data_IF_608391970958
#
_entry.id   IF_608391970958
#
_cell.length_a   1.000
_cell.length_b   1.000
_cell.length_c   1.000
_cell.angle_alpha   90.00
_cell.angle_beta   90.00
_cell.angle_gamma   90.00
#
_symmetry.space_group_name_H-M   'P 1'
#
loop_
_entity.id
_entity.type
_entity.pdbx_description
1 polymer ?
#
# COMPACT_ATOMS: atom_id res chain seq x y z
N UNK A 1 -8.60 -3.82 0.28
CA UNK A 1 -8.60 -5.22 1.02
C UNK A 1 -8.12 -4.52 2.71
N UNK A 2 -8.25 -5.38 3.46
CA UNK A 2 -8.02 -5.41 5.32
C UNK A 2 -6.85 -5.75 5.04
N UNK A 3 -6.15 -4.75 6.34
CA UNK A 3 -5.18 -4.93 6.87
C UNK A 3 -5.04 -6.33 7.58
N UNK A 4 -5.86 -6.34 8.77
CA UNK A 4 -6.81 -7.72 9.73
C UNK A 4 -6.57 -8.82 8.75
N UNK A 5 -6.65 -8.97 7.48
CA UNK A 5 -7.25 -10.24 6.72
C UNK A 5 -5.63 -10.73 6.02
N UNK A 6 -4.94 -9.40 5.79
CA UNK A 6 -3.13 -9.69 5.55
C UNK A 6 -2.70 -10.49 6.63
N UNK A 7 -2.31 -9.68 7.79
CA UNK A 7 -1.79 -10.00 9.29
C UNK A 7 -2.45 -11.62 9.53
N UNK A 8 -3.55 -11.80 9.55
CA UNK A 8 -4.00 -13.19 9.66
C UNK A 8 -3.83 -14.36 8.81
N UNK A 9 -3.48 -13.74 7.18
CA UNK A 9 -3.08 -15.27 6.52
C UNK A 9 -1.28 -15.21 7.27
N UNK A 10 -0.69 -14.07 6.89
CA UNK A 10 0.73 -14.09 6.78
C UNK A 10 0.95 -14.75 8.94
N UNK A 11 -0.10 -14.45 9.64
CA UNK A 11 0.09 -14.98 11.08
C UNK A 11 -0.08 -16.57 10.74
N UNK A 12 -0.39 -17.26 10.17
CA UNK A 12 -1.15 -18.49 9.70
C UNK A 12 0.19 -19.31 8.56
N UNK A 13 0.91 -18.68 8.04
CA UNK A 13 1.95 -18.67 7.04
C UNK A 13 3.30 -19.27 8.15
N UNK A 14 3.02 -18.58 9.04
CA UNK A 14 4.19 -18.53 9.91
C UNK A 14 3.76 -19.50 11.30
N UNK A 15 3.33 -20.00 11.48
CA UNK A 15 2.83 -20.81 12.05
C UNK A 15 2.06 -20.57 13.72
N UNK A 16 1.64 -19.34 13.74
CA UNK A 16 1.58 -18.23 14.40
C UNK A 16 -0.38 -18.14 14.33
N UNK A 17 -0.69 -19.54 14.55
CA UNK A 17 -2.25 -19.33 14.94
C UNK A 17 -2.86 -18.94 16.06
N UNK A 18 -1.98 -18.48 17.20
CA UNK A 18 -2.29 -17.51 18.34
C UNK A 18 -2.96 -16.11 18.01
N UNK A 19 -2.19 -15.49 16.83
CA UNK A 19 -2.63 -13.94 16.60
C UNK A 19 -3.64 -14.29 15.61
N UNK A 20 -3.89 -15.44 14.45
CA UNK A 20 -4.67 -15.11 13.70
C UNK A 20 -5.74 -14.97 14.45
N UNK A 21 -6.01 -16.64 15.53
CA UNK A 21 -7.56 -16.05 16.84
C UNK A 21 -7.54 -14.82 17.58
N UNK A 22 -6.38 -14.41 17.70
CA UNK A 22 -6.62 -13.04 18.30
C UNK A 22 -7.08 -11.84 17.75
N UNK A 23 -7.09 -11.89 16.01
CA UNK A 23 -7.69 -10.97 14.96
C UNK A 23 -8.82 -11.38 15.32
N UNK A 24 -9.33 -12.52 15.10
CA UNK A 24 -10.42 -12.60 14.90
C UNK A 24 -11.66 -12.84 16.11
N UNK A 25 -11.38 -12.74 17.15
CA UNK A 25 -11.41 -12.63 18.58
C UNK A 25 -12.45 -11.38 18.88
N UNK A 26 -13.42 -11.00 19.08
CA UNK A 26 -14.44 -10.33 19.90
C UNK A 26 -13.85 -9.72 21.16
N UNK A 27 -13.64 -10.59 22.38
CA UNK A 27 -13.20 -10.36 23.26
C UNK A 27 -11.56 -10.94 23.64
N UNK A 28 -10.52 -10.42 23.55
CA UNK A 28 -9.57 -10.16 24.05
C UNK A 28 -8.62 -10.24 25.13
N UNK A 29 -9.14 -10.53 25.88
CA UNK A 29 -8.28 -10.07 27.39
C UNK A 29 -8.25 -11.66 27.88
N UNK A 30 -8.13 -12.76 27.17
CA UNK A 30 -8.00 -13.93 27.20
C UNK A 30 -6.74 -14.32 26.89
N UNK A 31 -6.08 -13.79 25.54
CA UNK A 31 -5.16 -13.25 25.03
C UNK A 31 -3.79 -13.40 25.63
N UNK A 32 -2.26 -13.79 25.40
CA UNK A 32 -1.07 -13.55 26.09
C UNK A 32 -0.70 -12.43 25.77
N UNK A 33 -0.04 -11.52 26.63
CA UNK A 33 0.59 -10.24 26.40
C UNK A 33 1.77 -10.62 25.13
N UNK A 34 2.02 -11.63 24.97
CA UNK A 34 2.96 -11.68 24.04
C UNK A 34 2.24 -11.82 22.47
N UNK A 35 1.27 -12.72 22.38
CA UNK A 35 0.22 -12.51 21.41
C UNK A 35 -0.11 -11.07 20.69
N UNK A 36 -0.61 -10.28 21.52
CA UNK A 36 -0.98 -9.43 21.39
C UNK A 36 -0.02 -8.12 21.03
N UNK A 37 1.80 -8.37 21.67
CA UNK A 37 2.94 -7.60 21.33
C UNK A 37 2.92 -8.05 20.01
N UNK A 38 3.12 -9.23 19.22
CA UNK A 38 3.22 -10.52 18.12
C UNK A 38 2.09 -9.43 17.00
N UNK A 39 0.96 -9.94 17.57
CA UNK A 39 0.47 -8.87 16.66
C UNK A 39 0.80 -7.69 16.44
N UNK A 40 0.97 -6.61 17.29
CA UNK A 40 1.58 -5.21 17.10
C UNK A 40 2.53 -5.23 16.43
N UNK A 41 3.20 -5.86 16.20
CA UNK A 41 4.46 -6.27 15.27
C UNK A 41 4.40 -6.54 13.98
N UNK A 42 3.39 -7.24 13.73
CA UNK A 42 3.06 -7.05 12.45
C UNK A 42 2.49 -6.71 11.93
N UNK A 43 1.56 -5.59 12.41
CA UNK A 43 1.06 -4.53 12.35
C UNK A 43 2.33 -3.33 11.86
N UNK A 44 3.00 -3.28 12.65
CA UNK A 44 4.16 -2.45 12.35
C UNK A 44 4.81 -2.97 11.20
N UNK A 45 5.56 -4.38 10.60
CA UNK A 45 5.70 -4.62 9.90
C UNK A 45 5.65 -4.48 7.99
N UNK A 46 4.40 -4.73 8.30
CA UNK A 46 3.07 -4.49 7.01
C UNK A 46 3.50 -3.17 6.63
N UNK A 47 3.22 -2.06 8.05
CA UNK A 47 3.07 -0.52 7.30
C UNK A 47 4.68 -0.15 6.80
N UNK A 48 5.90 -0.74 6.83
CA UNK A 48 7.26 -0.69 6.57
C UNK A 48 6.86 -1.07 4.97
N UNK A 49 6.61 -2.71 5.06
CA UNK A 49 6.96 -3.21 3.73
C UNK A 49 5.83 -2.88 2.87
N UNK A 50 4.51 -2.09 2.71
CA UNK A 50 4.01 -1.32 2.36
C UNK A 50 4.48 0.57 1.70
N UNK A 51 4.82 1.22 2.87
CA UNK A 51 5.80 1.71 2.48
C UNK A 51 6.97 1.87 1.54
N UNK A 52 8.10 0.52 1.65
CA UNK A 52 8.70 -0.02 0.64
C UNK A 52 8.05 0.10 -0.60
N UNK A 53 7.27 -0.81 -0.67
CA UNK A 53 6.70 -1.06 -1.89
C UNK A 53 6.13 -0.34 -2.44
N UNK A 54 5.13 0.87 -1.89
CA UNK A 54 4.89 1.88 -2.40
C UNK A 54 5.90 2.79 -3.11
N UNK A 55 7.63 3.10 -2.52
CA UNK A 55 8.26 3.94 -3.06
C UNK A 55 8.80 3.17 -4.56
N UNK A 56 8.92 1.79 -4.06
CA UNK A 56 10.37 1.48 -5.08
C UNK A 56 9.46 0.75 -6.03
N UNK A 57 8.29 0.04 -5.92
CA UNK A 57 7.48 -0.82 -6.83
C UNK A 57 6.38 -0.82 -7.73
N UNK A 58 5.54 -0.53 -6.41
CA UNK A 58 4.07 -0.75 -7.08
C UNK A 58 3.90 0.70 -6.82
N UNK A 59 4.02 1.93 -7.49
CA UNK A 59 3.05 3.46 -6.65
C UNK A 59 1.75 3.07 -6.44
N UNK A 60 1.11 3.97 -4.99
CA UNK A 60 -0.33 4.28 -5.12
C UNK A 60 -0.31 5.23 -5.76
N UNK A 61 -1.64 5.47 -6.33
CA UNK A 61 -2.14 6.62 -7.17
C UNK A 61 -3.67 6.65 -6.99
N UNK A 62 -3.78 8.13 -7.29
CA UNK A 62 -4.79 8.45 -6.65
C UNK A 62 -5.56 9.46 -7.29
N UNK A 63 -7.02 9.14 -8.09
CA UNK A 63 -7.10 10.54 -8.78
C UNK A 63 -8.89 11.51 -8.37
N UNK A 64 -8.04 12.55 -8.30
CA UNK A 64 -9.48 13.25 -7.69
C UNK A 64 -9.42 14.54 -8.49
N UNK A 65 -10.77 15.13 -7.93
CA UNK A 65 -11.55 16.12 -8.58
C UNK A 65 -11.57 17.13 -8.00
N UNK A 66 -10.94 17.90 -8.46
CA UNK A 66 -9.96 19.68 -8.02
C UNK A 66 -10.58 20.51 -8.98
N UNK A 67 -10.73 21.50 -8.53
CA UNK A 67 -11.47 22.44 -9.41
C UNK A 67 -9.96 23.93 -9.12
N UNK A 68 -9.39 24.39 -9.76
CA UNK A 68 -8.11 25.69 -9.74
C UNK A 68 -8.29 25.97 -11.13
N UNK A 69 -7.31 26.92 -11.06
CA UNK A 69 -7.68 27.81 -12.34
C UNK A 69 -6.30 28.42 -12.62
N UNK A 70 -5.38 28.71 -11.90
CA UNK A 70 -3.99 28.92 -11.91
C UNK A 70 -3.09 27.95 -11.14
N UNK A 71 -3.28 27.22 -9.91
CA UNK A 71 -2.59 26.36 -9.23
C UNK A 71 -3.21 25.80 -8.46
N UNK A 72 -2.68 24.55 -7.99
CA UNK A 72 -3.16 23.43 -6.88
C UNK A 72 -2.02 23.46 -5.92
N UNK A 73 -2.76 23.98 -4.47
CA UNK A 73 -1.98 23.64 -3.17
C UNK A 73 -1.77 22.04 -2.80
N UNK A 74 -0.40 21.63 -2.64
CA UNK A 74 -0.74 19.97 -2.19
C UNK A 74 -1.83 19.79 -0.87
N UNK A 75 -2.03 20.92 -0.12
CA UNK A 75 -2.35 20.38 1.28
C UNK A 75 -3.60 20.51 0.95
N UNK A 76 -4.26 21.16 -0.08
CA UNK A 76 -5.60 20.31 -1.13
C UNK A 76 -6.13 19.20 -1.55
N UNK A 77 -5.33 18.50 -1.85
CA UNK A 77 -5.03 17.11 -2.23
C UNK A 77 -5.62 15.99 -0.97
N UNK A 78 -6.31 15.60 -0.91
CA UNK A 78 -7.11 14.49 0.11
C UNK A 78 -5.76 13.32 0.71
N UNK A 79 -4.99 13.41 -0.33
CA UNK A 79 -3.90 12.42 0.24
C UNK A 79 -2.51 13.18 0.52
N UNK A 80 -1.36 12.36 0.88
CA UNK A 80 -0.14 13.11 0.95
C UNK A 80 0.36 12.91 -0.41
N UNK A 81 0.02 13.99 -0.80
CA UNK A 81 0.98 13.63 -2.61
C UNK A 81 2.42 13.79 -2.60
N UNK A 82 3.00 12.78 -3.43
CA UNK A 82 4.64 12.74 -3.77
C UNK A 82 4.67 13.57 -4.99
N UNK A 83 3.74 12.87 -6.24
CA UNK A 83 4.28 13.51 -7.71
C UNK A 83 3.07 13.78 -8.10
N UNK A 84 3.02 14.90 -9.07
CA UNK A 84 1.55 15.08 -9.56
C UNK A 84 2.35 14.36 -11.02
N UNK A 85 1.23 13.40 -12.02
CA UNK A 85 1.58 12.99 -12.87
C UNK A 85 0.84 13.15 -14.05
N UNK A 86 -0.68 13.58 -13.78
CA UNK A 86 -1.31 14.10 -14.97
C UNK A 86 -2.44 15.31 -14.56
N UNK A 87 -3.27 16.57 -15.17
CA UNK A 87 -4.08 17.11 -14.69
C UNK A 87 -4.63 17.31 -16.30
N UNK A 88 -5.84 16.95 -15.51
CA UNK A 88 -6.83 17.41 -16.59
C UNK A 88 -7.77 18.28 -16.79
N UNK A 89 -8.59 19.31 -17.76
CA UNK A 89 -9.55 20.05 -17.55
C UNK A 89 -10.83 19.61 -17.52
N UNK A 90 -12.08 20.03 -17.73
CA UNK A 90 -13.44 19.41 -17.50
C UNK A 90 -13.74 19.01 -18.87
N UNK A 91 -13.11 18.72 -20.03
CA UNK A 91 -13.26 18.30 -21.05
C UNK A 91 -12.40 16.80 -21.21
N UNK A 92 -11.74 17.07 -20.01
CA UNK A 92 -10.85 15.74 -20.02
C UNK A 92 -9.37 15.81 -21.05
N UNK A 93 -9.12 16.79 -21.32
CA UNK A 93 -7.66 17.27 -21.79
C UNK A 93 -6.78 17.32 -21.03
N UNK A 94 -5.38 16.91 -21.56
CA UNK A 94 -4.21 17.23 -20.40
C UNK A 94 -3.75 18.58 -20.64
N UNK A 95 -3.54 18.64 -19.66
CA UNK A 95 -3.57 20.12 -18.83
C UNK A 95 -1.75 20.58 -18.28
N UNK A 96 -1.08 21.07 -18.96
CA UNK A 96 0.54 21.46 -18.99
C UNK A 96 0.78 22.04 -17.53
N UNK A 97 1.62 21.78 -16.67
CA UNK A 97 1.78 22.24 -15.41
C UNK A 97 3.24 22.42 -15.16
N UNK A 98 3.33 22.95 -13.88
CA UNK A 98 4.94 22.74 -13.67
C UNK A 98 4.89 22.66 -12.23
N UNK A 99 5.40 22.04 -11.67
CA UNK A 99 5.75 21.41 -10.14
C UNK A 99 6.90 22.82 -9.31
N UNK A 100 6.04 23.54 -8.58
CA UNK A 100 7.01 24.29 -7.51
C UNK A 100 7.03 23.46 -5.62
N UNK A 101 7.73 24.34 -5.48
CA UNK A 101 8.26 23.33 -3.64
C UNK A 101 6.47 23.32 -3.03
N UNK A 102 5.65 24.19 -3.03
CA UNK A 102 4.44 24.41 -2.20
C UNK A 102 3.18 24.25 -3.27
N UNK A 103 3.29 24.30 -4.67
CA UNK A 103 2.31 24.11 -5.31
C UNK A 103 2.47 23.99 -6.53
N UNK A 104 1.37 23.44 -7.76
CA UNK A 104 1.35 23.10 -8.72
C UNK A 104 0.87 24.45 -9.65
N UNK A 105 1.50 25.00 -10.60
CA UNK A 105 1.45 26.11 -11.03
C UNK A 105 0.37 25.30 -13.10
N UNK A 106 -0.22 25.68 -12.81
CA UNK A 106 -1.02 24.75 -14.01
C UNK A 106 -1.27 26.47 -15.04
N UNK A 107 -1.65 25.81 -16.71
CA UNK A 107 -1.46 26.96 -18.35
C UNK A 107 -2.70 27.36 -18.07
N UNK A 108 -3.66 26.29 -17.69
CA UNK A 108 -5.09 26.04 -17.79
C UNK A 108 -6.16 26.14 -16.76
N UNK A 109 -6.99 26.31 -16.42
CA UNK A 109 -8.41 25.85 -15.23
C UNK A 109 -8.22 23.80 -15.94
N UNK A 110 -7.96 23.60 -14.35
CA UNK A 110 -8.04 21.84 -14.07
C UNK A 110 -9.25 21.39 -13.04
N UNK A 111 -9.98 20.24 -13.46
CA UNK A 111 -10.82 19.74 -13.30
C UNK A 111 -10.74 18.16 -12.42
N UNK A 112 -9.38 17.62 -13.11
CA UNK A 112 -8.75 16.62 -12.07
C UNK A 112 -7.61 16.54 -11.95
N UNK A 113 -6.94 16.04 -11.33
CA UNK A 113 -5.33 15.57 -10.42
C UNK A 113 -5.49 14.08 -10.73
N UNK A 114 -4.71 13.30 -11.37
CA UNK A 114 -3.51 12.32 -11.27
C UNK A 114 -2.39 12.15 -10.14
N UNK A 115 -2.37 11.71 -9.55
CA UNK A 115 -0.74 11.72 -8.32
C UNK A 115 -0.13 10.68 -7.76
N UNK A 116 0.93 10.29 -7.50
CA UNK A 116 0.95 9.00 -6.54
C UNK A 116 1.21 9.90 -5.07
N UNK A 117 0.94 9.10 -4.16
CA UNK A 117 0.93 9.55 -3.07
C UNK A 117 1.54 8.82 -1.69
N UNK A 118 1.84 8.79 -0.66
CA UNK A 118 2.64 8.23 0.08
C UNK A 118 1.48 7.58 0.99
N UNK A 119 1.21 6.24 1.29
CA UNK A 119 0.67 5.42 2.08
C UNK A 119 0.29 6.01 3.52
N UNK A 120 -0.56 5.70 4.17
CA UNK A 120 -0.67 6.38 5.90
C UNK A 120 -0.30 4.66 6.77
N UNK A 121 -0.13 5.14 7.79
CA UNK A 121 0.18 4.03 8.99
C UNK A 121 -1.36 3.54 8.38
N UNK A 122 -1.29 2.42 8.68
CA UNK A 122 -2.47 1.63 8.83
C UNK A 122 -2.46 0.87 10.16
N UNK A 123 -3.76 0.81 10.53
CA UNK A 123 -4.39 0.00 11.87
C UNK A 123 -4.76 -1.41 11.45
N UNK A 124 -5.22 -2.65 12.49
CA UNK A 124 -5.25 -3.78 12.34
C UNK A 124 -6.75 -3.89 11.40
N UNK A 125 -7.69 -2.67 11.97
CA UNK A 125 -8.91 -2.40 11.26
C UNK A 125 -9.24 -1.93 9.70
N UNK A 126 -7.72 -1.07 9.52
CA UNK A 126 -7.88 -0.67 8.36
C UNK A 126 -8.07 -1.13 6.82
N UNK A 127 -8.71 -0.37 5.93
CA UNK A 127 -8.38 -1.07 4.45
C UNK A 127 -7.01 -0.36 3.78
N UNK A 128 -6.21 -1.44 3.44
CA UNK A 128 -5.19 -1.00 2.37
C UNK A 128 -5.76 -0.03 0.97
N UNK A 129 -4.96 1.26 0.93
CA UNK A 129 -5.38 1.41 -0.29
C UNK A 129 -5.06 1.17 -1.65
N UNK A 130 -4.42 -0.17 -1.72
CA UNK A 130 -4.14 -0.99 -2.81
C UNK A 130 -5.25 -1.89 -3.34
N UNK A 131 -6.14 -1.62 -4.51
CA UNK A 131 -7.08 -2.68 -4.96
C UNK A 131 -5.75 -3.94 -5.41
N UNK A 132 -6.92 -4.93 -5.01
CA UNK A 132 -6.42 -5.83 -6.04
C UNK A 132 -6.24 -6.51 -7.17
N UNK A 133 -6.76 -5.74 -7.54
CA UNK A 133 -5.80 -5.39 -9.49
C UNK A 133 -4.65 -5.19 -9.13
N UNK A 134 -4.04 -4.81 -8.03
CA UNK A 134 -2.96 -3.50 -8.54
C UNK A 134 -1.64 -5.22 -7.56
N UNK A 135 -2.10 -5.37 -6.30
CA UNK A 135 -1.40 -6.72 -6.21
C UNK A 135 -2.41 -7.75 -5.05
N UNK A 136 -1.95 -8.73 -4.83
CA UNK A 136 -2.90 -9.66 -3.99
C UNK A 136 -2.85 -9.49 -2.40
N UNK A 137 -3.34 -10.39 -1.62
CA UNK A 137 -3.47 -9.98 -0.39
C UNK A 137 -2.45 -11.09 -0.24
N UNK A 138 -2.65 -12.00 -0.87
CA UNK A 138 -1.63 -13.30 -0.38
C UNK A 138 -0.36 -12.93 -0.63
N UNK A 139 0.49 -12.22 -1.46
CA UNK A 139 1.75 -11.31 -1.82
C UNK A 139 1.67 -10.83 -1.01
N UNK A 140 1.09 -9.87 -0.09
CA UNK A 140 1.16 -8.98 0.89
C UNK A 140 1.92 -10.00 2.08
N UNK A 141 0.68 -10.67 2.40
CA UNK A 141 0.94 -11.83 3.56
C UNK A 141 2.23 -12.89 3.19
N UNK A 142 2.80 -13.13 2.03
CA UNK A 142 4.01 -13.75 2.20
C UNK A 142 5.26 -12.84 2.27
N UNK A 143 4.98 -11.48 1.93
CA UNK A 143 5.99 -10.63 2.05
C UNK A 143 6.00 -10.28 3.91
N UNK A 144 4.89 -10.31 4.55
CA UNK A 144 4.80 -9.56 5.67
C UNK A 144 5.46 -11.23 6.27
N UNK A 145 5.33 -12.25 6.33
CA UNK A 145 5.35 -13.40 6.70
C UNK A 145 7.17 -13.99 6.64
N UNK A 146 7.63 -13.38 5.68
CA UNK A 146 9.15 -13.44 5.29
C UNK A 146 9.61 -12.05 6.43
N UNK A 147 9.45 -11.22 6.67
CA UNK A 147 9.60 -10.36 7.39
C UNK A 147 9.45 -10.60 8.93
N UNK A 148 8.66 -10.90 9.10
CA UNK A 148 8.28 -11.66 10.14
C UNK A 148 9.02 -12.99 10.94
N UNK A 149 9.35 -13.91 9.65
CA UNK A 149 10.28 -15.05 10.06
C UNK A 149 11.49 -14.68 10.45
N UNK A 150 12.28 -12.94 9.79
CA UNK A 150 13.07 -12.92 10.18
C UNK A 150 13.86 -12.34 11.64
N UNK A 151 12.17 -11.68 12.06
CA UNK A 151 12.47 -11.20 13.74
C UNK A 151 12.23 -12.63 14.43
N UNK A 152 12.09 -13.38 14.03
CA UNK A 152 12.24 -14.64 14.92
C UNK A 152 13.08 -15.39 15.21
N UNK A 153 14.49 -15.31 13.74
CA UNK A 153 15.68 -16.10 13.36
C UNK A 153 15.06 -16.96 12.83
N UNK A 154 14.17 -17.06 11.90
CA UNK A 154 13.91 -18.53 11.64
C UNK A 154 14.27 -17.67 9.84
N UNK A 155 15.48 -17.91 8.99
CA UNK A 155 16.21 -17.43 8.02
C UNK A 155 15.81 -18.32 6.61
N UNK A 156 15.79 -19.84 7.00
CA UNK A 156 14.97 -20.50 5.80
C UNK A 156 13.78 -20.15 5.32
N UNK A 157 12.96 -19.98 6.27
CA UNK A 157 11.62 -19.91 6.24
C UNK A 157 11.07 -18.18 5.63
N UNK A 158 11.56 -17.48 5.88
CA UNK A 158 12.45 -15.63 5.55
C UNK A 158 12.50 -15.63 3.73
N UNK A 159 13.77 -16.47 3.73
CA UNK A 159 13.59 -16.59 2.41
C UNK A 159 12.66 -17.27 1.29
N UNK A 160 12.09 -18.19 1.94
CA UNK A 160 11.24 -19.33 1.25
C UNK A 160 10.06 -18.47 0.94
N UNK A 161 9.57 -17.70 1.55
CA UNK A 161 8.38 -16.42 2.08
C UNK A 161 9.00 -15.04 0.92
N UNK A 162 10.33 -14.69 1.07
CA UNK A 162 10.46 -13.40 0.39
C UNK A 162 10.42 -14.19 -1.04
N UNK A 163 11.27 -14.90 -1.39
CA UNK A 163 11.04 -15.69 -3.07
C UNK A 163 9.62 -15.58 -3.52
N UNK A 164 8.67 -16.19 -2.71
CA UNK A 164 7.06 -15.95 -2.86
C UNK A 164 6.66 -14.08 -3.40
N UNK A 165 6.97 -13.81 -2.53
CA UNK A 165 6.64 -11.96 -2.20
C UNK A 165 7.68 -11.44 -3.76
N UNK A 166 8.59 -11.80 -4.18
CA UNK A 166 9.42 -11.01 -5.02
C UNK A 166 8.47 -11.42 -6.10
N UNK A 167 8.22 -12.64 -6.57
CA UNK A 167 7.97 -13.33 -7.86
C UNK A 167 6.71 -12.67 -7.88
N UNK A 168 5.96 -12.22 -6.77
CA UNK A 168 4.44 -11.89 -7.54
C UNK A 168 4.76 -10.02 -7.42
N UNK A 169 5.24 -9.58 -6.78
CA UNK A 169 5.35 -8.19 -7.00
C UNK A 169 5.73 -7.90 -8.76
N UNK A 170 7.16 -9.21 -9.13
CA UNK A 170 7.40 -8.78 -10.23
C UNK A 170 6.48 -9.37 -11.67
N UNK A 171 5.08 -10.60 -11.16
CA UNK A 171 3.94 -10.47 -11.95
C UNK A 171 3.80 -9.60 -12.33
N UNK A 172 3.69 -8.44 -11.19
CA UNK A 172 2.36 -7.26 -11.50
C UNK A 172 3.41 -6.22 -12.27
N UNK A 173 4.63 -6.01 -11.76
CA UNK A 173 5.15 -4.93 -12.31
C UNK A 173 5.73 -4.79 -13.83
N UNK A 174 5.83 -6.35 -14.54
CA UNK A 174 5.73 -6.07 -15.78
C UNK A 174 4.72 -5.99 -16.51
N UNK A 175 5.03 -5.22 -17.39
CA UNK A 175 4.15 -4.14 -18.78
C UNK A 175 3.38 -4.82 -18.89
N UNK A 176 1.86 -5.35 -19.21
CA UNK A 176 1.30 -6.65 -19.99
C UNK A 176 1.41 -5.97 -21.68
N UNK A 177 2.66 -6.47 -22.12
CA UNK A 177 2.48 -6.66 -23.74
C UNK A 177 1.46 -6.88 -24.31
N UNK A 178 0.66 -5.84 -24.42
CA UNK A 178 -0.61 -5.48 -25.40
C UNK A 178 -0.27 -6.02 -26.62
N UNK A 179 -0.40 -7.05 -26.77
CA UNK A 179 -0.43 -8.08 -28.32
C UNK A 179 -1.90 -7.16 -28.86
N UNK A 180 -1.27 -6.32 -29.40
CA UNK A 180 -2.30 -5.41 -30.72
C UNK A 180 -1.88 -6.68 -31.82
N UNK A 181 -2.74 -7.14 -31.95
CA UNK A 181 -3.67 -8.18 -33.16
C UNK A 181 -3.91 -7.07 -34.14
#
# INVERSE_FOLDING_TARGET
MRASKIIQEAALLSGRGDIADYIEATDRTNFSKETSKACNQMVTLLNMMISELCTSFIPMIATEKIYATDKIEYDKLSKNAVEILKIYDAFGKEVDFKVDYEHVKISSPCAKVVYKFHPKTYALTDNIDYEEKDISGSVLAYGLAAEFALTEGDFDRACSFHDRYVEGVHAISKPKNSTVK
#
